data_IF_584493794272
#
_entry.id   IF_584493794272
#
_cell.length_a   1.000
_cell.length_b   1.000
_cell.length_c   1.000
_cell.angle_alpha   90.00
_cell.angle_beta   90.00
_cell.angle_gamma   90.00
#
_symmetry.space_group_name_H-M   'P 1'
#
loop_
_entity.id
_entity.type
_entity.pdbx_description
1 polymer ?
#
# COMPACT_ATOMS: atom_id res chain seq x y z
N UNK A 1 16.28 14.25 20.04
CA UNK A 1 17.18 14.86 19.01
C UNK A 1 17.55 16.00 18.94
N UNK A 2 19.04 16.09 18.84
CA UNK A 2 19.43 17.65 19.97
C UNK A 2 19.62 18.14 18.08
N UNK A 3 19.36 19.35 17.86
CA UNK A 3 19.35 20.04 17.08
C UNK A 3 20.18 20.69 16.67
N UNK A 4 21.28 21.37 16.11
CA UNK A 4 22.48 22.20 16.23
C UNK A 4 21.41 23.58 15.01
N UNK A 5 22.65 24.74 15.76
CA UNK A 5 22.36 25.71 14.30
C UNK A 5 23.06 25.63 12.68
N UNK A 6 23.97 25.09 13.20
CA UNK A 6 25.17 24.39 11.80
C UNK A 6 23.79 23.46 10.95
N UNK A 7 23.01 22.84 11.59
CA UNK A 7 22.23 21.78 10.87
C UNK A 7 21.37 22.53 10.65
N UNK A 8 20.91 23.51 10.27
CA UNK A 8 19.39 24.71 9.56
C UNK A 8 20.27 25.53 8.40
N UNK A 9 19.29 25.15 7.25
CA UNK A 9 19.46 25.33 5.92
C UNK A 9 18.16 25.93 6.30
N UNK A 10 18.38 27.88 6.43
CA UNK A 10 17.04 28.68 6.32
C UNK A 10 16.44 28.74 4.53
N UNK A 11 17.00 28.52 3.81
CA UNK A 11 16.83 28.75 2.40
C UNK A 11 15.70 27.63 2.05
N UNK A 12 15.96 26.54 2.99
CA UNK A 12 15.26 24.96 2.28
C UNK A 12 13.58 25.02 1.81
N UNK A 13 12.89 25.82 2.54
CA UNK A 13 11.56 26.37 2.65
C UNK A 13 11.67 26.98 1.30
N UNK A 14 12.46 28.20 0.81
CA UNK A 14 12.33 28.59 -0.73
C UNK A 14 12.51 27.76 -1.39
N UNK A 15 13.50 26.96 -1.22
CA UNK A 15 13.70 26.01 -2.73
C UNK A 15 13.00 24.84 -2.40
N UNK A 16 12.04 24.40 -1.34
CA UNK A 16 10.66 23.94 -2.18
C UNK A 16 9.28 24.42 -2.72
N UNK A 17 9.46 25.79 -2.54
CA UNK A 17 8.74 26.73 -2.97
C UNK A 17 8.69 27.33 -4.52
N UNK A 18 10.46 26.68 -4.69
CA UNK A 18 10.62 27.21 -6.17
C UNK A 18 10.18 26.05 -7.18
N UNK A 19 10.11 24.59 -6.91
CA UNK A 19 9.30 23.92 -7.24
C UNK A 19 7.88 24.15 -7.52
N UNK A 20 7.07 23.16 -8.91
CA UNK A 20 5.79 23.71 -9.26
C UNK A 20 4.68 23.24 -8.25
N UNK A 21 5.67 21.85 -7.37
CA UNK A 21 4.56 21.25 -6.82
C UNK A 21 4.34 21.66 -5.23
N UNK A 22 5.57 23.06 -4.78
CA UNK A 22 5.93 23.01 -3.41
C UNK A 22 5.80 25.02 -3.33
N UNK A 23 5.28 25.32 -4.09
CA UNK A 23 4.85 26.89 -4.34
C UNK A 23 3.90 27.70 -3.08
N UNK A 24 3.50 26.51 -2.53
CA UNK A 24 2.22 27.32 -1.74
C UNK A 24 2.87 26.88 -0.05
N UNK A 25 4.01 26.50 -0.20
CA UNK A 25 4.44 26.11 1.21
C UNK A 25 4.99 26.62 2.46
N UNK A 26 5.37 27.76 1.55
CA UNK A 26 5.64 29.51 2.57
C UNK A 26 4.41 29.97 3.48
N UNK A 27 3.27 29.71 2.52
CA UNK A 27 1.97 29.98 3.49
C UNK A 27 1.78 29.19 4.63
N UNK A 28 1.97 28.10 5.01
CA UNK A 28 2.01 27.32 6.15
C UNK A 28 2.36 27.99 7.89
N UNK A 29 1.60 28.30 8.14
CA UNK A 29 1.45 28.92 9.47
C UNK A 29 1.08 28.03 10.55
N UNK A 30 1.46 26.29 10.23
CA UNK A 30 1.36 25.23 10.83
C UNK A 30 -0.12 24.68 11.99
N UNK A 31 -1.18 25.08 11.96
CA UNK A 31 -2.16 25.00 12.49
C UNK A 31 -2.40 23.00 12.68
N UNK A 32 -2.18 22.18 11.83
CA UNK A 32 -1.81 20.59 11.86
C UNK A 32 -3.34 20.15 11.59
N UNK A 33 -4.35 20.99 10.65
CA UNK A 33 -5.24 20.36 10.36
C UNK A 33 -5.30 19.17 9.52
N UNK A 34 -4.16 19.11 8.94
CA UNK A 34 -3.28 17.99 8.12
C UNK A 34 -3.10 16.91 8.34
N UNK A 35 -2.58 16.84 9.56
CA UNK A 35 -2.20 15.26 10.83
C UNK A 35 -3.94 15.36 11.41
N UNK A 36 -4.64 16.10 11.70
CA UNK A 36 -5.73 15.55 11.82
C UNK A 36 -6.81 14.72 11.02
N UNK A 37 -6.18 14.83 9.74
CA UNK A 37 -7.13 13.78 8.87
C UNK A 37 -6.16 12.80 8.63
N UNK A 38 -4.77 12.90 8.64
CA UNK A 38 -4.13 12.07 7.94
C UNK A 38 -4.40 10.83 8.38
N UNK A 39 -4.60 9.65 7.56
CA UNK A 39 -4.95 8.23 7.77
C UNK A 39 -3.64 7.33 8.20
N UNK A 40 -1.86 8.34 7.74
CA UNK A 40 -0.87 7.36 8.30
C UNK A 40 -0.72 7.93 9.48
N UNK A 41 -0.56 8.96 9.95
CA UNK A 41 0.03 9.71 11.15
C UNK A 41 -1.19 9.00 12.61
N UNK A 42 -2.47 7.98 11.71
CA UNK A 42 -2.60 7.51 13.20
C UNK A 42 -1.95 6.17 13.59
N UNK A 43 -1.33 5.28 12.70
CA UNK A 43 -0.75 3.94 12.47
C UNK A 43 1.05 4.51 12.51
N UNK A 44 1.48 5.19 12.21
CA UNK A 44 2.76 6.02 12.23
C UNK A 44 2.82 7.04 12.94
N UNK A 45 2.97 7.02 13.80
CA UNK A 45 2.98 8.68 14.76
C UNK A 45 3.88 9.56 14.63
N UNK A 46 5.83 8.66 13.10
CA UNK A 46 6.52 9.35 13.68
C UNK A 46 5.96 10.56 12.13
N UNK A 47 5.23 9.37 11.20
CA UNK A 47 4.58 10.61 10.39
C UNK A 47 3.92 11.61 10.69
N UNK A 48 3.99 13.32 10.83
CA UNK A 48 3.17 14.09 10.81
C UNK A 48 3.16 15.16 10.15
N UNK A 49 2.40 15.18 9.13
CA UNK A 49 1.71 16.64 8.14
C UNK A 49 2.79 17.88 8.68
N UNK A 50 2.03 18.00 10.11
CA UNK A 50 2.67 19.29 10.35
C UNK A 50 3.96 19.69 10.85
N UNK A 51 4.75 18.31 11.35
CA UNK A 51 5.56 18.49 11.96
C UNK A 51 6.80 18.56 10.84
N UNK A 52 6.36 18.07 9.50
CA UNK A 52 7.05 18.06 7.64
C UNK A 52 7.20 19.51 7.78
N UNK A 53 6.11 19.85 8.04
CA UNK A 53 5.90 21.28 7.43
C UNK A 53 6.66 22.29 7.96
N UNK A 54 6.61 21.93 9.45
CA UNK A 54 7.58 22.84 10.23
C UNK A 54 9.00 22.72 9.77
N UNK A 55 9.26 21.20 9.86
CA UNK A 55 11.07 20.68 9.54
C UNK A 55 11.44 22.02 8.33
N UNK A 56 10.50 21.67 7.16
CA UNK A 56 10.90 22.68 6.00
C UNK A 56 10.87 24.16 6.70
N UNK A 57 10.47 24.66 7.54
CA UNK A 57 10.16 26.29 7.53
C UNK A 57 11.39 26.81 8.68
N UNK A 58 12.12 25.41 9.07
CA UNK A 58 13.05 25.71 10.23
C UNK A 58 14.01 25.66 9.63
N UNK A 59 14.51 24.70 8.14
CA UNK A 59 15.36 24.46 7.04
C UNK A 59 16.09 22.86 7.44
N UNK A 60 15.39 22.44 8.04
CA UNK A 60 16.19 20.74 8.60
C UNK A 60 15.89 19.74 6.93
N UNK A 61 16.56 20.38 6.66
CA UNK A 61 16.49 19.57 4.74
C UNK A 61 17.35 18.20 4.69
N UNK A 62 18.23 18.25 5.15
CA UNK A 62 19.44 17.17 5.42
C UNK A 62 18.81 15.74 6.12
N UNK A 63 18.01 16.64 7.60
CA UNK A 63 17.35 15.68 8.52
C UNK A 63 15.72 15.33 7.70
N UNK A 64 15.51 15.90 6.85
CA UNK A 64 13.91 15.54 6.37
C UNK A 64 14.42 14.70 5.02
N UNK A 65 15.20 14.98 4.35
CA UNK A 65 15.21 14.40 3.16
C UNK A 65 15.87 13.06 2.79
N UNK A 66 16.61 12.79 3.95
CA UNK A 66 17.64 11.35 4.29
C UNK A 66 16.59 10.19 4.82
N UNK A 67 15.67 10.93 5.39
CA UNK A 67 14.54 10.19 6.20
C UNK A 67 13.09 9.45 5.39
N UNK A 68 12.54 8.57 5.81
CA UNK A 68 11.72 7.90 5.67
C UNK A 68 10.42 8.62 5.45
N UNK A 69 10.03 9.90 6.32
CA UNK A 69 8.77 10.74 6.22
C UNK A 69 8.54 11.25 4.94
N UNK A 70 8.91 11.52 3.29
CA UNK A 70 8.45 11.60 2.61
C UNK A 70 7.93 10.75 1.76
N UNK A 71 8.20 9.17 2.05
CA UNK A 71 7.67 8.22 1.61
C UNK A 71 6.65 7.54 2.16
N UNK A 72 6.52 8.25 3.21
CA UNK A 72 4.66 7.50 4.18
C UNK A 72 3.29 8.04 3.32
N UNK A 73 3.73 9.31 3.04
CA UNK A 73 2.77 9.96 2.65
C UNK A 73 1.64 8.95 1.29
N UNK A 74 0.82 8.89 1.39
CA UNK A 74 -0.46 7.71 0.57
C UNK A 74 -0.97 9.06 -0.31
N UNK A 75 -0.73 10.01 -0.48
CA UNK A 75 -0.94 11.20 -1.54
C UNK A 75 -2.57 10.95 -2.15
N UNK A 76 -3.17 10.53 -0.78
CA UNK A 76 -4.95 10.71 -0.97
C UNK A 76 -5.46 11.62 -0.88
N UNK A 77 -5.01 13.14 -0.93
CA UNK A 77 -4.75 14.81 -0.87
C UNK A 77 -5.96 15.08 0.05
N UNK A 78 -6.37 13.87 1.39
CA UNK A 78 -7.19 14.68 1.89
C UNK A 78 -7.09 16.17 3.07
N UNK A 79 -5.99 16.16 2.90
CA UNK A 79 -5.33 17.51 3.62
C UNK A 79 -5.61 18.51 3.00
N UNK A 80 -5.74 18.87 1.47
CA UNK A 80 -5.89 19.91 0.79
C UNK A 80 -7.46 20.46 1.38
N UNK A 81 -8.09 19.84 1.19
CA UNK A 81 -9.41 20.13 1.54
C UNK A 81 -10.05 20.79 3.25
N UNK A 82 -9.19 20.96 4.05
CA UNK A 82 -9.08 20.99 5.55
C UNK A 82 -7.86 21.93 5.49
N UNK A 83 -6.96 22.51 4.61
CA UNK A 83 -6.08 23.17 4.74
C UNK A 83 -6.49 24.99 4.43
N UNK A 84 -6.33 25.82 5.73
CA UNK A 84 -6.88 26.77 5.25
C UNK A 84 -6.37 28.17 4.83
N UNK A 85 -4.89 27.43 4.15
CA UNK A 85 -4.11 28.02 3.67
C UNK A 85 -3.65 27.54 1.87
N UNK A 86 -4.32 26.76 1.62
CA UNK A 86 -4.01 26.02 -0.06
C UNK A 86 -2.71 25.39 -0.01
N UNK A 87 -2.18 24.86 1.33
CA UNK A 87 -0.49 24.36 1.23
C UNK A 87 -0.15 23.17 -0.06
N UNK A 88 -1.46 22.23 -0.18
CA UNK A 88 -1.43 21.84 -1.09
C UNK A 88 0.03 20.18 -0.61
N UNK A 89 -0.09 20.11 0.99
CA UNK A 89 0.95 19.03 1.44
C UNK A 89 1.43 17.81 0.73
N UNK A 90 0.12 17.24 -0.23
CA UNK A 90 0.93 15.70 -1.09
C UNK A 90 1.96 16.30 -1.90
N UNK A 91 1.70 17.79 -2.81
CA UNK A 91 1.94 17.86 -3.89
C UNK A 91 3.45 18.60 -3.03
N UNK A 92 3.91 19.18 -2.17
CA UNK A 92 5.17 19.59 -0.73
C UNK A 92 5.70 17.93 -0.88
N UNK A 93 4.84 17.04 -0.25
CA UNK A 93 5.66 15.84 -0.66
C UNK A 93 6.03 15.13 -1.61
N UNK A 94 6.02 15.53 -2.83
CA UNK A 94 6.51 15.04 -4.56
C UNK A 94 7.52 16.17 -4.45
N UNK A 95 7.49 17.08 -3.92
CA UNK A 95 8.97 18.18 -4.04
C UNK A 95 9.54 17.59 -3.19
N UNK A 96 9.47 17.37 -2.41
CA UNK A 96 10.58 16.19 -1.39
C UNK A 96 10.89 14.93 -1.68
N UNK A 97 10.34 14.43 -2.77
CA UNK A 97 10.92 13.34 -3.14
C UNK A 97 11.89 13.50 -4.25
N UNK A 98 11.20 14.11 -4.86
CA UNK A 98 12.07 15.03 -5.74
C UNK A 98 13.67 15.17 -5.51
N UNK A 99 13.12 16.93 -4.53
CA UNK A 99 14.60 17.05 -4.22
C UNK A 99 15.91 15.86 -3.15
N UNK A 100 15.10 15.03 -2.51
CA UNK A 100 15.77 13.50 -1.64
C UNK A 100 16.67 12.90 -2.85
N UNK A 101 15.94 12.44 -4.19
CA UNK A 101 16.61 12.05 -5.36
C UNK A 101 18.05 12.65 -5.89
N UNK A 102 16.96 14.27 -6.46
CA UNK A 102 18.33 14.83 -6.57
C UNK A 102 19.43 15.26 -6.18
N UNK A 103 19.51 16.00 -5.03
CA UNK A 103 20.39 15.67 -4.15
C UNK A 103 21.33 15.03 -3.26
N UNK A 104 21.00 13.32 -4.03
CA UNK A 104 21.71 12.19 -3.75
C UNK A 104 21.07 12.01 -2.00
N UNK A 105 20.12 12.44 -1.41
CA UNK A 105 19.90 12.08 0.16
C UNK A 105 19.27 11.13 -0.06
N UNK A 106 18.67 9.94 -1.11
CA UNK A 106 18.35 8.35 -1.21
C UNK A 106 18.30 8.41 -2.59
N UNK A 107 18.73 6.73 -2.94
CA UNK A 107 19.07 6.38 -4.23
C UNK A 107 17.70 5.04 -4.66
N UNK A 108 17.93 4.04 -5.59
CA UNK A 108 17.01 3.08 -5.95
C UNK A 108 17.23 2.32 -4.98
N UNK A 109 18.47 1.98 -4.23
CA UNK A 109 18.89 0.57 -3.50
C UNK A 109 18.26 1.80 -2.32
N UNK A 110 18.13 2.28 -1.41
CA UNK A 110 17.46 2.89 -0.62
C UNK A 110 16.17 2.71 -0.56
N UNK A 111 15.68 2.89 -1.76
CA UNK A 111 14.14 3.16 -2.01
C UNK A 111 13.44 1.78 -2.03
N UNK A 112 14.25 0.77 -2.75
CA UNK A 112 14.29 -0.63 -2.63
C UNK A 112 13.92 -1.34 -1.47
N UNK A 113 15.06 -1.10 -0.23
CA UNK A 113 15.00 -1.48 1.10
C UNK A 113 14.08 -0.95 1.66
N UNK A 114 13.21 0.29 1.69
CA UNK A 114 12.71 0.77 2.37
C UNK A 114 11.21 0.50 2.05
N UNK A 115 11.11 -0.36 0.89
CA UNK A 115 9.91 -1.35 0.21
C UNK A 115 9.05 0.18 -0.60
N UNK A 116 9.81 0.74 -1.33
CA UNK A 116 9.20 2.06 -1.91
C UNK A 116 9.29 1.65 -3.28
N UNK A 117 10.19 0.97 -4.03
CA UNK A 117 10.82 0.59 -5.25
C UNK A 117 10.52 -0.31 -5.48
N UNK A 118 9.51 -0.67 -6.77
CA UNK A 118 10.09 -2.93 -6.68
C UNK A 118 11.40 -2.26 -8.14
N UNK A 119 12.22 -3.48 -7.83
CA UNK A 119 13.36 -3.15 -8.69
C UNK A 119 13.53 -4.82 -9.51
N UNK A 120 14.17 -4.76 -10.37
CA UNK A 120 14.06 -5.51 -11.58
C UNK A 120 15.52 -6.57 -11.39
N UNK A 121 15.84 -7.56 -11.20
CA UNK A 121 17.04 -8.55 -11.39
C UNK A 121 17.34 -8.68 -13.02
N UNK A 122 18.12 -8.18 -13.45
CA UNK A 122 19.08 -7.78 -14.51
C UNK A 122 19.20 -8.99 -15.23
N UNK A 123 19.62 -10.55 -14.45
CA UNK A 123 20.14 -11.48 -14.95
C UNK A 123 18.83 -12.70 -15.31
N UNK A 124 17.90 -12.09 -14.47
CA UNK A 124 16.48 -13.04 -14.59
C UNK A 124 15.20 -12.22 -15.82
N UNK A 125 15.67 -11.32 -16.15
CA UNK A 125 14.66 -10.13 -16.84
C UNK A 125 15.26 -10.78 -18.06
N UNK A 126 13.64 -11.44 -18.67
CA UNK A 126 13.75 -11.69 -20.19
C UNK A 126 12.93 -10.84 -21.25
N UNK A 127 12.57 -9.49 -20.46
CA UNK A 127 12.54 -8.18 -21.75
C UNK A 127 11.04 -8.61 -22.47
N UNK A 128 10.22 -9.21 -21.68
CA UNK A 128 9.09 -9.83 -22.35
C UNK A 128 7.71 -8.39 -22.36
N UNK A 129 8.57 -7.17 -21.48
CA UNK A 129 7.24 -6.12 -21.71
C UNK A 129 6.21 -6.02 -20.55
N UNK A 130 5.83 -7.79 -20.10
CA UNK A 130 4.84 -7.35 -19.13
C UNK A 130 4.11 -5.97 -18.41
N UNK A 131 5.58 -6.22 -17.55
CA UNK A 131 5.42 -4.60 -16.09
C UNK A 131 5.27 -3.27 -17.13
N UNK A 132 5.57 -2.94 -18.47
CA UNK A 132 5.85 -2.09 -19.17
C UNK A 132 4.18 -1.83 -19.70
N UNK A 133 3.22 -2.62 -20.10
CA UNK A 133 2.19 -2.75 -20.65
C UNK A 133 0.97 -2.22 -19.21
N UNK A 134 1.43 -3.23 -17.88
CA UNK A 134 0.34 -3.50 -16.81
C UNK A 134 0.28 -2.22 -15.85
N UNK A 135 1.33 -1.14 -15.68
CA UNK A 135 1.84 -0.09 -15.03
C UNK A 135 0.96 0.84 -15.23
N UNK A 136 -0.13 0.83 -14.03
CA UNK A 136 -1.04 2.21 -14.61
C UNK A 136 -0.05 3.67 -14.52
N UNK A 137 1.24 3.54 -14.27
CA UNK A 137 1.68 4.49 -13.65
C UNK A 137 3.11 4.93 -14.59
N UNK A 138 3.01 4.40 -15.62
CA UNK A 138 4.53 4.03 -17.08
C UNK A 138 5.62 4.34 -16.45
N UNK A 139 5.95 3.74 -15.35
CA UNK A 139 7.46 3.65 -14.66
C UNK A 139 8.20 2.41 -15.15
N UNK A 140 7.64 1.41 -15.71
CA UNK A 140 9.02 0.48 -15.97
C UNK A 140 8.89 0.75 -17.80
N UNK A 141 10.34 0.80 -18.10
CA UNK A 141 10.76 1.23 -19.27
C UNK A 141 11.94 -0.44 -19.44
N UNK A 142 11.90 -0.46 -20.87
CA UNK A 142 12.77 -1.29 -21.16
C UNK A 142 14.41 -0.08 -21.86
N UNK A 143 15.65 -0.91 -20.85
CA UNK A 143 17.13 0.38 -20.92
C UNK A 143 17.52 -0.48 -22.41
N UNK A 144 17.32 0.81 -23.09
CA UNK A 144 18.48 0.46 -24.45
C UNK A 144 20.03 0.13 -24.49
N UNK A 145 20.33 -1.21 -24.89
CA UNK A 145 21.40 -1.81 -24.90
C UNK A 145 21.49 -3.04 -23.87
N UNK A 146 20.83 -3.19 -23.05
CA UNK A 146 20.54 -4.23 -22.14
C UNK A 146 19.56 -5.21 -22.16
N UNK A 147 18.77 -4.81 -22.98
CA UNK A 147 16.83 -5.30 -22.86
C UNK A 147 16.29 -5.53 -21.84
N UNK A 148 16.72 -5.14 -20.41
CA UNK A 148 15.79 -5.54 -19.84
C UNK A 148 15.07 -4.52 -18.91
N UNK A 149 13.96 -4.72 -17.94
CA UNK A 149 13.24 -3.69 -17.47
C UNK A 149 14.39 -3.16 -16.56
N UNK A 150 13.81 -1.55 -16.77
CA UNK A 150 13.85 -0.54 -15.64
C UNK A 150 13.10 0.36 -14.79
N UNK A 151 12.80 0.16 -13.57
CA UNK A 151 11.70 1.33 -12.89
C UNK A 151 11.99 2.47 -12.60
N UNK A 152 11.22 3.35 -13.15
CA UNK A 152 11.36 5.09 -12.80
C UNK A 152 11.15 5.05 -10.78
N UNK A 153 12.64 5.49 -10.43
CA UNK A 153 11.80 5.64 -8.88
C UNK A 153 11.10 6.75 -8.83
N UNK A 154 11.09 7.98 -9.71
CA UNK A 154 9.63 8.95 -9.34
C UNK A 154 8.56 8.16 -9.44
N UNK A 155 8.33 7.78 -10.43
CA UNK A 155 7.39 6.90 -11.22
C UNK A 155 6.32 5.95 -10.17
N UNK A 156 7.27 5.48 -9.84
CA UNK A 156 7.04 3.73 -8.71
C UNK A 156 6.24 4.48 -7.65
N UNK A 157 5.18 3.62 -7.46
CA UNK A 157 4.26 3.82 -6.45
C UNK A 157 4.10 2.58 -5.09
N UNK A 158 5.36 1.96 -5.65
CA UNK A 158 5.00 0.38 -5.04
C UNK A 158 3.85 -0.42 -4.90
N UNK A 159 3.26 -0.18 -5.44
CA UNK A 159 1.76 -1.27 -5.98
C UNK A 159 2.04 -2.48 -6.10
N UNK A 160 2.87 -3.08 -6.34
CA UNK A 160 3.35 -4.79 -6.34
C UNK A 160 2.51 -4.88 -7.82
N UNK A 161 1.80 -4.50 -8.92
CA UNK A 161 1.54 -5.53 -9.88
C UNK A 161 2.09 -5.93 -10.77
N UNK A 162 3.69 -5.67 -11.23
CA UNK A 162 4.43 -5.64 -11.92
C UNK A 162 4.90 -7.18 -11.12
N UNK A 163 5.09 -7.37 -10.04
CA UNK A 163 5.98 -8.61 -9.23
C UNK A 163 5.23 -9.32 -9.34
N UNK A 164 3.52 -8.97 -8.82
CA UNK A 164 2.55 -10.38 -9.30
C UNK A 164 2.23 -11.14 -10.92
N UNK A 165 3.06 -10.52 -11.53
CA UNK A 165 3.01 -11.13 -13.33
C UNK A 165 4.13 -11.03 -13.81
N UNK A 166 4.94 -10.85 -13.24
CA UNK A 166 6.28 -11.05 -13.82
C UNK A 166 6.37 -12.76 -14.14
N UNK A 167 6.64 -12.78 -15.47
CA UNK A 167 6.68 -14.56 -15.79
C UNK A 167 7.83 -15.58 -15.52
N UNK A 168 8.93 -15.08 -15.08
CA UNK A 168 9.77 -15.03 -14.62
C UNK A 168 10.49 -14.47 -13.20
N UNK A 169 9.51 -14.16 -12.81
CA UNK A 169 9.96 -13.98 -11.53
C UNK A 169 11.13 -12.81 -10.99
N UNK A 170 11.47 -12.08 -11.39
CA UNK A 170 12.33 -10.71 -12.21
C UNK A 170 12.44 -9.97 -11.33
N UNK A 171 11.05 -9.69 -10.86
CA UNK A 171 10.87 -8.23 -10.04
C UNK A 171 10.36 -8.56 -8.55
N UNK A 172 11.15 -7.85 -7.81
CA UNK A 172 11.01 -7.85 -6.72
C UNK A 172 10.27 -6.61 -5.53
N UNK A 173 9.71 -6.76 -4.62
CA UNK A 173 9.38 -5.55 -3.88
C UNK A 173 9.50 -6.09 -2.47
N UNK A 174 9.94 -5.40 -1.67
CA UNK A 174 9.89 -5.53 0.01
C UNK A 174 8.70 -4.72 0.47
N UNK A 175 8.29 -5.26 1.28
CA UNK A 175 7.03 -4.76 1.88
C UNK A 175 7.61 -3.38 3.15
N UNK A 176 7.55 -2.47 2.99
CA UNK A 176 7.30 -1.04 3.69
C UNK A 176 6.64 -1.18 4.88
N UNK A 177 7.94 -0.30 5.82
CA UNK A 177 7.21 0.22 6.81
C UNK A 177 5.55 0.37 7.80
N UNK A 178 5.29 0.70 6.79
CA UNK A 178 4.00 1.28 6.86
C UNK A 178 2.56 0.03 6.80
N UNK A 179 2.98 -1.29 5.53
CA UNK A 179 2.71 -1.71 5.46
C UNK A 179 3.15 -3.29 6.35
N UNK A 180 4.32 -3.11 6.62
CA UNK A 180 4.64 -4.27 8.05
C UNK A 180 4.53 -4.04 9.37
N UNK A 181 3.94 -2.76 9.94
CA UNK A 181 3.60 -2.48 11.02
C UNK A 181 1.97 -2.57 10.83
N UNK A 182 1.29 -2.77 10.36
CA UNK A 182 -0.06 -2.93 10.34
C UNK A 182 0.08 -4.84 9.79
N UNK A 183 0.46 -5.52 8.84
CA UNK A 183 0.99 -6.89 9.27
C UNK A 183 1.06 -7.76 10.71
N UNK A 184 1.93 -6.86 11.15
CA UNK A 184 2.10 -7.46 12.57
C UNK A 184 1.37 -6.95 13.62
N UNK A 185 0.06 -6.27 13.38
CA UNK A 185 -1.09 -6.65 14.89
C UNK A 185 -1.15 -7.98 15.52
N UNK A 186 -1.06 -8.35 16.06
CA UNK A 186 -1.28 -9.67 16.79
C UNK A 186 -2.83 -10.56 16.66
N UNK A 187 -3.66 -9.65 15.87
CA UNK A 187 -4.85 -10.07 15.64
C UNK A 187 -4.55 -10.38 14.20
N UNK A 188 -3.65 -10.68 13.53
CA UNK A 188 -3.80 -10.87 12.25
C UNK A 188 -2.97 -11.61 11.89
N UNK A 189 -1.65 -12.18 12.79
CA UNK A 189 -0.72 -13.50 13.09
C UNK A 189 -1.50 -13.89 14.25
N UNK A 190 -2.04 -15.32 13.84
CA UNK A 190 -2.79 -16.43 14.35
C UNK A 190 -2.25 -17.77 13.80
N UNK A 191 -0.81 -18.32 14.79
CA UNK A 191 0.04 -19.62 15.03
C UNK A 191 -1.66 -20.94 14.39
N UNK A 192 -2.44 -20.75 15.83
CA UNK A 192 -4.14 -21.84 15.57
C UNK A 192 -5.15 -21.05 14.70
N UNK A 193 -5.19 -21.54 13.12
CA UNK A 193 -6.34 -21.25 13.26
C UNK A 193 -8.12 -21.73 13.57
N UNK A 194 -8.81 -20.17 13.65
CA UNK A 194 -10.03 -20.82 14.26
C UNK A 194 -10.83 -21.45 13.13
N UNK A 195 -12.09 -22.41 13.38
CA UNK A 195 -12.60 -22.83 12.27
C UNK A 195 -14.22 -22.18 12.27
N UNK A 196 -14.94 -21.25 11.34
CA UNK A 196 -13.79 -21.94 9.64
C UNK A 196 -12.66 -21.39 9.31
N UNK A 197 -11.74 -21.48 9.04
CA UNK A 197 -10.30 -21.32 8.72
C UNK A 197 -10.60 -20.48 7.66
N UNK A 198 -10.25 -18.94 7.36
CA UNK A 198 -10.23 -17.55 6.51
C UNK A 198 -9.14 -17.30 6.13
N UNK A 199 -8.54 -16.99 4.88
CA UNK A 199 -7.68 -15.43 4.71
C UNK A 199 -8.09 -14.74 3.86
N UNK A 200 -7.95 -13.30 4.29
CA UNK A 200 -8.16 -12.44 3.94
C UNK A 200 -7.31 -11.63 3.12
N UNK A 201 -6.97 -11.66 1.70
CA UNK A 201 -6.03 -10.86 1.04
C UNK A 201 -6.84 -9.12 1.68
N UNK A 202 -6.14 -8.20 2.59
CA UNK A 202 -6.23 -6.51 2.19
C UNK A 202 -5.50 -5.82 1.86
N UNK A 203 -5.90 -4.61 0.62
CA UNK A 203 -5.73 -4.02 0.44
C UNK A 203 -4.50 -2.49 1.25
N UNK A 204 -3.60 -2.04 1.81
CA UNK A 204 -3.45 -1.97 2.57
C UNK A 204 -3.52 -0.11 2.90
N UNK A 205 -4.00 0.34 1.25
CA UNK A 205 -5.25 1.60 1.44
C UNK A 205 -6.81 1.62 1.97
N UNK A 206 -7.27 -0.04 1.98
CA UNK A 206 -8.50 -0.23 2.08
C UNK A 206 -8.29 -0.41 3.66
N UNK A 207 -7.32 -0.83 3.91
CA UNK A 207 -7.25 -1.22 5.84
C UNK A 207 -7.07 -0.18 6.62
N UNK A 208 -6.16 1.32 5.71
CA UNK A 208 -6.17 2.30 6.50
C UNK A 208 -7.37 2.99 6.76
N UNK A 209 -8.44 3.00 5.74
CA UNK A 209 -10.01 3.47 6.11
C UNK A 209 -10.34 2.83 6.78
N UNK A 210 -10.06 1.73 7.26
CA UNK A 210 -10.57 0.78 8.75
C UNK A 210 -9.56 0.89 9.81
N UNK A 211 -8.89 1.68 9.68
CA UNK A 211 -7.66 1.94 11.00
C UNK A 211 -8.10 2.23 12.15
N UNK A 212 -8.57 3.16 11.99
CA UNK A 212 -8.99 4.13 13.30
C UNK A 212 -9.53 3.19 14.51
N UNK A 213 -9.67 1.72 13.97
CA UNK A 213 -9.99 1.22 15.11
C UNK A 213 -9.29 -0.38 14.92
N UNK A 214 -8.33 -1.00 14.26
CA UNK A 214 -7.58 -1.73 13.88
C UNK A 214 -7.31 -2.94 15.33
N UNK A 215 -7.09 -1.98 16.13
CA UNK A 215 -6.60 -2.19 17.58
C UNK A 215 -7.81 -2.58 18.28
N UNK A 216 -8.83 -2.33 18.14
CA UNK A 216 -10.37 -2.69 18.65
C UNK A 216 -11.35 -3.79 17.52
N UNK A 217 -10.80 -3.97 16.29
CA UNK A 217 -11.59 -5.14 15.98
C UNK A 217 -12.61 -5.98 16.16
N UNK A 218 -11.84 -6.57 17.72
CA UNK A 218 -12.66 -7.67 18.11
C UNK A 218 -13.96 -6.92 19.17
N UNK A 219 -13.89 -6.25 19.25
CA UNK A 219 -14.59 -5.06 20.13
C UNK A 219 -16.01 -4.70 19.37
N UNK A 220 -15.50 -4.56 18.24
CA UNK A 220 -16.32 -3.75 17.06
C UNK A 220 -17.09 -5.24 16.39
N UNK A 221 -16.66 -6.42 16.67
CA UNK A 221 -17.23 -7.85 16.11
C UNK A 221 -16.80 -8.38 14.74
N UNK A 222 -15.53 -8.04 14.69
CA UNK A 222 -14.54 -8.90 13.75
C UNK A 222 -14.42 -9.90 14.18
N UNK A 223 -15.10 -11.24 13.14
CA UNK A 223 -14.62 -12.25 13.38
C UNK A 223 -12.96 -13.32 13.91
N UNK A 224 -13.06 -13.57 14.85
CA UNK A 224 -11.64 -14.04 15.06
C UNK A 224 -10.94 -15.49 13.95
N UNK A 225 -12.04 -15.76 13.29
CA UNK A 225 -11.58 -16.94 12.58
C UNK A 225 -10.85 -16.52 11.27
N UNK A 226 -10.66 -15.24 10.76
CA UNK A 226 -10.68 -14.17 9.83
C UNK A 226 -9.03 -13.97 9.67
N UNK A 227 -7.87 -14.49 9.86
CA UNK A 227 -6.35 -14.04 9.35
C UNK A 227 -6.37 -13.05 8.15
N UNK A 228 -6.00 -11.74 8.16
CA UNK A 228 -5.66 -10.95 7.34
C UNK A 228 -4.40 -10.58 7.31
N UNK A 229 -3.78 -11.15 5.98
CA UNK A 229 -2.63 -10.77 4.89
C UNK A 229 -2.94 -9.13 4.38
N UNK A 230 -2.08 -8.18 4.85
CA UNK A 230 -2.29 -6.94 4.18
C UNK A 230 -1.09 -6.66 3.13
N UNK A 231 -1.39 -6.25 1.99
CA UNK A 231 -0.72 -6.14 0.36
C UNK A 231 -0.58 -4.71 0.22
N UNK A 232 0.31 -4.61 -0.29
CA UNK A 232 0.42 -2.94 -1.07
C UNK A 232 -0.46 -2.25 -1.98
N UNK A 233 -1.24 -3.75 -2.11
CA UNK A 233 -2.66 -3.44 -3.09
C UNK A 233 -2.80 -4.47 -3.51
N UNK A 234 -4.71 -4.70 -3.24
CA UNK A 234 -5.23 -5.80 -4.09
C UNK A 234 -4.69 -6.10 -5.77
N UNK A 235 -3.79 -5.24 -6.18
CA UNK A 235 -3.41 -5.25 -7.91
C UNK A 235 -2.69 -6.66 -7.75
N UNK A 236 -1.75 -6.58 -6.51
CA UNK A 236 -0.51 -7.46 -6.33
C UNK A 236 -0.58 -9.03 -5.80
N UNK A 237 -1.81 -9.32 -5.77
CA UNK A 237 -2.37 -10.33 -5.50
C UNK A 237 -2.20 -11.21 -6.33
N UNK A 238 -1.23 -12.42 -7.00
CA UNK A 238 -1.42 -13.54 -7.60
C UNK A 238 -2.83 -14.44 -7.52
N UNK A 239 -2.56 -15.39 -9.01
CA UNK A 239 -3.73 -16.38 -8.75
C UNK A 239 -3.06 -17.30 -7.93
N UNK A 240 -1.73 -17.71 -8.08
CA UNK A 240 -0.70 -18.55 -7.10
C UNK A 240 -1.27 -18.46 -5.86
N UNK A 241 -1.20 -16.81 -5.24
CA UNK A 241 -1.48 -16.69 -4.25
C UNK A 241 -2.47 -17.07 -3.73
N UNK A 242 -3.57 -16.98 -4.39
CA UNK A 242 -4.78 -17.18 -3.81
C UNK A 242 -5.10 -18.82 -3.55
N UNK A 243 -4.66 -19.00 -5.16
CA UNK A 243 -4.77 -20.71 -4.77
C UNK A 243 -4.11 -21.16 -3.59
N UNK A 244 -2.81 -20.84 -3.14
CA UNK A 244 -1.71 -21.44 -2.28
C UNK A 244 -2.43 -21.20 -1.12
N UNK A 245 -3.54 -20.08 -0.71
CA UNK A 245 -3.92 -20.56 0.62
C UNK A 245 -4.94 -21.08 0.68
N UNK A 246 -5.40 -21.76 -0.47
CA UNK A 246 -6.41 -23.16 -0.17
C UNK A 246 -5.57 -24.34 0.16
N UNK A 247 -4.68 -24.83 -0.44
CA UNK A 247 -3.50 -25.52 0.02
C UNK A 247 -2.95 -25.54 0.89
N UNK A 248 -2.94 -24.01 1.85
CA UNK A 248 -2.60 -23.96 3.43
C UNK A 248 -3.96 -24.47 4.73
N UNK A 249 -4.67 -24.94 3.42
CA UNK A 249 -5.76 -25.39 4.39
C UNK A 249 -7.31 -24.44 4.78
N UNK A 250 -7.22 -23.31 4.13
CA UNK A 250 -8.05 -22.30 4.03
C UNK A 250 -9.48 -22.88 3.65
N UNK A 251 -10.59 -22.73 4.33
CA UNK A 251 -11.63 -23.07 4.05
C UNK A 251 -12.53 -21.81 3.12
N UNK A 252 -12.37 -20.41 3.26
CA UNK A 252 -12.77 -19.48 2.57
C UNK A 252 -11.47 -18.30 2.67
N UNK A 253 -11.20 -17.59 1.10
CA UNK A 253 -10.55 -16.87 0.58
C UNK A 253 -11.26 -15.72 0.31
N UNK A 254 -10.55 -13.70 0.80
CA UNK A 254 -11.33 -13.07 0.26
C UNK A 254 -10.40 -12.13 0.00
N UNK A 255 -10.04 -11.22 -0.69
CA UNK A 255 -10.02 -10.27 -1.49
C UNK A 255 -10.76 -8.84 -0.78
N UNK A 256 -10.00 -8.21 -0.02
CA UNK A 256 -10.46 -6.50 0.08
C UNK A 256 -10.19 -5.73 -0.42
N UNK A 257 -10.59 -4.80 -1.30
CA UNK A 257 -9.98 -3.56 -2.27
C UNK A 257 -10.70 -2.35 -2.41
N UNK A 258 -9.94 -1.61 -2.55
CA UNK A 258 -11.06 -0.02 -3.15
C UNK A 258 -12.17 -0.15 -4.07
N UNK A 259 -13.39 0.16 -4.08
CA UNK A 259 -14.35 0.33 -5.01
C UNK A 259 -13.46 0.65 -6.37
N UNK A 260 -13.83 0.32 -7.23
CA UNK A 260 -13.13 0.29 -8.76
C UNK A 260 -13.04 1.54 -9.39
N UNK A 261 -13.74 2.39 -9.38
CA UNK A 261 -13.78 3.38 -9.86
C UNK A 261 -12.97 4.43 -8.82
N UNK A 262 -12.68 4.39 -7.98
CA UNK A 262 -11.81 5.06 -6.42
C UNK A 262 -10.58 4.32 -6.52
N UNK A 263 -10.39 3.29 -6.79
CA UNK A 263 -9.47 2.38 -7.03
C UNK A 263 -7.94 3.61 -6.37
N UNK A 264 -7.53 3.42 -5.54
CA UNK A 264 -5.94 4.21 -5.19
C UNK A 264 -4.87 3.66 -6.34
N UNK A 265 -4.56 2.82 -7.03
CA UNK A 265 -3.66 2.72 -7.73
C UNK A 265 -4.00 2.16 -9.06
N UNK A 266 -5.18 3.31 -9.35
CA UNK A 266 -5.78 3.24 -10.62
C UNK A 266 -7.04 1.93 -10.85
N UNK A 267 -6.53 0.78 -10.98
CA UNK A 267 -6.55 -0.32 -12.04
C UNK A 267 -6.35 -1.77 -10.75
N UNK A 268 -6.05 -1.76 -9.58
CA UNK A 268 -5.41 -2.68 -8.82
C UNK A 268 -6.41 -3.50 -8.37
N UNK A 269 -8.08 -3.01 -7.92
CA UNK A 269 -8.95 -3.57 -7.53
C UNK A 269 -9.61 -4.41 -8.75
N UNK A 270 -9.90 -3.73 -9.88
CA UNK A 270 -10.13 -4.80 -11.19
C UNK A 270 -9.25 -5.77 -11.33
N UNK A 271 -8.17 -5.63 -11.04
CA UNK A 271 -7.12 -6.74 -12.00
C UNK A 271 -7.18 -7.91 -10.92
N UNK A 272 -7.31 -7.44 -9.60
CA UNK A 272 -8.11 -7.96 -8.48
C UNK A 272 -9.13 -9.08 -8.91
N UNK A 273 -10.16 -8.30 -9.27
CA UNK A 273 -11.83 -8.84 -9.52
C UNK A 273 -11.52 -10.23 -10.23
N UNK A 274 -10.89 -9.54 -11.07
CA UNK A 274 -10.78 -10.48 -12.65
C UNK A 274 -9.67 -11.90 -12.16
N UNK A 275 -8.92 -11.55 -11.40
CA UNK A 275 -7.99 -12.80 -10.72
C UNK A 275 -8.44 -13.94 -9.73
N UNK A 276 -9.46 -13.20 -9.18
CA UNK A 276 -10.69 -13.76 -8.32
C UNK A 276 -11.81 -14.60 -8.53
N UNK A 277 -12.35 -13.73 -10.03
CA UNK A 277 -13.14 -14.69 -10.96
C UNK A 277 -12.58 -15.65 -11.65
N UNK A 278 -11.17 -15.67 -12.04
CA UNK A 278 -10.56 -16.62 -12.92
C UNK A 278 -10.43 -18.15 -11.89
N UNK A 279 -10.16 -17.73 -10.33
CA UNK A 279 -10.19 -18.86 -8.98
C UNK A 279 -11.22 -19.19 -8.92
N UNK A 280 -12.27 -18.62 -9.03
CA UNK A 280 -13.70 -19.44 -9.12
C UNK A 280 -13.73 -20.18 -10.45
N UNK A 281 -13.89 -20.09 -11.71
CA UNK A 281 -13.37 -20.58 -12.41
C UNK A 281 -12.57 -22.11 -12.70
N UNK A 282 -11.59 -21.92 -11.79
CA UNK A 282 -10.92 -23.08 -11.51
C UNK A 282 -12.04 -23.69 -9.85
N UNK A 283 -11.55 -23.11 -9.23
CA UNK A 283 -12.56 -24.02 -8.14
C UNK A 283 -13.68 -24.68 -8.50
N UNK A 284 -14.51 -24.16 -9.30
CA UNK A 284 -15.70 -25.26 -10.16
C UNK A 284 -15.10 -26.26 -11.05
N UNK A 285 -13.94 -26.11 -11.83
CA UNK A 285 -13.69 -27.36 -12.79
C UNK A 285 -12.98 -28.46 -11.73
N UNK A 286 -12.77 -27.79 -10.64
CA UNK A 286 -12.43 -28.93 -9.56
C UNK A 286 -13.81 -29.54 -8.43
N UNK A 287 -14.71 -29.51 -9.05
CA UNK A 287 -15.94 -29.83 -8.04
C UNK A 287 -16.14 -28.77 -6.86
N UNK A 288 -15.28 -27.75 -6.71
CA UNK A 288 -15.14 -26.98 -5.54
C UNK A 288 -16.31 -25.70 -5.46
N UNK A 289 -16.95 -25.51 -4.59
CA UNK A 289 -17.84 -24.46 -4.24
C UNK A 289 -17.26 -22.83 -4.59
N UNK A 290 -17.64 -22.32 -5.68
CA UNK A 290 -16.44 -20.90 -6.21
C UNK A 290 -16.93 -20.11 -5.07
N UNK A 291 -18.08 -20.05 -4.44
CA UNK A 291 -18.23 -19.33 -3.11
C UNK A 291 -17.70 -18.97 -2.24
N UNK A 292 -16.60 -20.32 -2.02
CA UNK A 292 -15.51 -19.90 -1.20
C UNK A 292 -14.35 -19.02 -1.33
N UNK A 293 -14.35 -18.36 -2.08
CA UNK A 293 -13.52 -17.37 -3.04
C UNK A 293 -14.13 -16.05 -3.42
N UNK A 294 -13.83 -15.12 -2.87
CA UNK A 294 -14.52 -13.64 -3.07
C UNK A 294 -13.80 -12.46 -2.96
N UNK A 295 -14.12 -11.41 -4.05
CA UNK A 295 -13.75 -10.33 -4.29
C UNK A 295 -14.66 -8.89 -3.21
N UNK A 296 -14.80 -8.44 -2.67
CA UNK A 296 -15.22 -7.13 -1.68
C UNK A 296 -14.47 -5.95 -2.20
N UNK A 297 -15.48 -4.95 -2.54
CA UNK A 297 -14.94 -3.45 -3.12
C UNK A 297 -15.76 -2.86 -1.66
N UNK A 298 -14.36 -2.00 -1.06
CA UNK A 298 -15.26 -1.12 -0.04
C UNK A 298 -14.56 0.15 0.00
N UNK A 299 -15.54 0.94 0.39
CA UNK A 299 -15.35 2.59 0.09
C UNK A 299 -13.71 2.66 0.83
N UNK A 300 -13.13 3.76 0.93
CA UNK A 300 -12.09 4.34 1.92
C UNK A 300 -12.50 5.28 2.68
N UNK A 301 -14.25 5.80 3.05
CA UNK A 301 -14.94 6.29 4.16
C UNK A 301 -14.47 5.18 5.28
N UNK A 302 -14.22 6.12 6.55
CA UNK A 302 -14.34 5.50 7.61
C UNK A 302 -15.67 4.59 8.01
N UNK A 303 -15.88 3.48 7.78
CA UNK A 303 -17.42 2.47 7.87
C UNK A 303 -17.18 1.30 8.57
N UNK A 304 -18.18 0.57 8.37
CA UNK A 304 -18.42 -0.85 9.64
C UNK A 304 -17.92 -2.08 8.40
N UNK A 305 -17.62 -1.72 6.71
CA UNK A 305 -17.62 -2.09 6.05
C UNK A 305 -16.82 -3.92 5.93
N UNK A 306 -15.30 -3.13 6.19
CA UNK A 306 -14.70 -3.90 6.54
C UNK A 306 -15.22 -5.18 7.73
N UNK A 307 -16.05 -4.97 8.43
CA UNK A 307 -16.27 -5.94 9.45
C UNK A 307 -17.46 -6.66 9.01
N UNK A 308 -18.11 -5.66 8.27
CA UNK A 308 -19.61 -6.97 7.48
C UNK A 308 -19.28 -7.42 6.79
N UNK A 309 -18.17 -7.61 5.36
CA UNK A 309 -17.07 -8.28 4.37
C UNK A 309 -16.96 -9.62 5.53
N UNK A 310 -16.25 -9.42 6.84
CA UNK A 310 -15.90 -10.50 7.24
C UNK A 310 -16.69 -11.38 7.87
N UNK A 311 -17.82 -10.80 8.25
CA UNK A 311 -18.96 -11.69 9.39
C UNK A 311 -19.83 -12.33 7.46
N UNK A 312 -19.83 -11.48 6.71
CA UNK A 312 -20.67 -11.94 5.49
C UNK A 312 -19.91 -13.52 5.22
N UNK A 313 -18.37 -13.64 4.77
CA UNK A 313 -17.59 -14.41 4.18
C UNK A 313 -17.72 -15.58 5.69
N UNK A 314 -17.69 -15.05 7.02
CA UNK A 314 -17.53 -16.26 7.89
C UNK A 314 -18.98 -16.96 7.91
N UNK A 315 -20.22 -16.51 7.72
CA UNK A 315 -21.23 -17.13 7.62
C UNK A 315 -21.81 -17.86 6.69
N UNK A 316 -20.90 -17.57 5.42
CA UNK A 316 -21.14 -18.27 4.23
C UNK A 316 -20.20 -19.40 4.20
N UNK A 317 -18.58 -19.11 4.68
CA UNK A 317 -18.20 -20.56 4.62
C UNK A 317 -18.74 -21.60 5.99
N UNK A 318 -19.46 -21.28 6.79
CA UNK A 318 -20.11 -21.97 8.15
C UNK A 318 -21.09 -22.90 7.75
N UNK A 319 -21.86 -22.20 6.63
CA UNK A 319 -23.11 -22.87 5.83
C UNK A 319 -22.53 -23.97 4.86
N UNK A 320 -21.27 -23.47 4.25
CA UNK A 320 -20.55 -24.67 3.35
C UNK A 320 -19.62 -25.41 3.72
N UNK A 321 -19.70 -25.75 5.26
CA UNK A 321 -18.13 -26.35 6.17
C UNK A 321 -16.43 -26.27 5.62
N UNK A 322 -16.24 -27.24 6.51
CA UNK A 322 -14.81 -27.02 6.16
C UNK A 322 -14.42 -27.71 4.28
N UNK A 323 -12.95 -27.01 3.93
CA UNK A 323 -12.67 -27.36 2.35
C UNK A 323 -12.39 -28.68 2.25
N UNK A 324 -12.79 -29.22 1.46
CA UNK A 324 -12.88 -30.16 0.86
C UNK A 324 -10.74 -30.85 0.34
N UNK A 325 -10.00 -29.80 0.82
CA UNK A 325 -8.41 -29.08 0.37
C UNK A 325 -7.54 -29.60 2.04
N UNK A 326 -8.71 -29.23 2.80
CA UNK A 326 -7.92 -29.58 4.03
C UNK A 326 -7.19 -30.98 4.41
N UNK A 327 -6.05 -30.83 4.69
CA UNK A 327 -5.60 -32.31 4.96
C UNK A 327 -4.92 -33.06 4.09
N UNK A 328 -4.74 -32.78 2.62
CA UNK A 328 -4.01 -33.51 1.73
C UNK A 328 -2.77 -32.75 1.12
#
# INVERSE_FOLDING_TARGET
MTIYREDLEPRFKFEVAELPEGQNVKECFACGSCTGVCPVSQILPEFDPRKILHMISLGLKKHLLSSDLPWYCTGCSTCKFVCPQDVRFNDVIKALKLLALQDGYVDADTLSEMGKLAVVDERRCVGCLTCVRLCPFSAPSIEEGKGVAYIEPLKCVACGICVAECPVKAIELKLSEDVRRFSSFDLLRKEEMGEPNIVAFCCHYTAYACSQDLQNLPKLGFPENVRVEIVPCSGSISISRLLNAFEEGADGVYVAGCLDDTCHNVKGSRIASNRVNYVRNILSQLNLDSSRIEMYMISREPNRGFIDVAKDMTERIKILGPSPLKGK
#
